data_IF_984758971497
#
_entry.id   IF_984758971497
#
_cell.length_a   1.000
_cell.length_b   1.000
_cell.length_c   1.000
_cell.angle_alpha   90.00
_cell.angle_beta   90.00
_cell.angle_gamma   90.00
#
_symmetry.space_group_name_H-M   'P 1'
#
loop_
_entity.id
_entity.type
_entity.pdbx_description
1 polymer ?
#
# COMPACT_ATOMS: atom_id res chain seq x y z
N UNK A 1 -17.03 4.80 13.66
CA UNK A 1 -15.59 4.68 13.85
C UNK A 1 -15.00 5.38 12.70
N UNK A 2 -13.73 5.73 13.18
CA UNK A 2 -13.34 7.01 12.35
C UNK A 2 -12.56 5.88 10.76
N UNK A 3 -13.65 6.88 9.62
CA UNK A 3 -13.24 6.18 8.09
C UNK A 3 -11.49 6.66 7.92
N UNK A 4 -10.74 5.95 7.40
CA UNK A 4 -9.13 6.42 7.43
C UNK A 4 -9.53 6.80 6.00
N UNK A 5 -9.03 7.89 5.78
CA UNK A 5 -9.34 8.43 3.86
C UNK A 5 -7.88 7.75 3.36
N UNK A 6 -7.68 7.70 2.09
CA UNK A 6 -6.67 7.74 1.15
C UNK A 6 -5.56 8.80 1.37
N UNK A 7 -6.17 9.86 1.78
CA UNK A 7 -5.46 11.07 1.84
C UNK A 7 -4.78 10.97 3.50
N UNK A 8 -4.90 10.47 4.06
CA UNK A 8 -4.39 9.74 5.28
C UNK A 8 -3.46 9.54 5.33
N UNK A 9 -3.64 7.80 4.71
CA UNK A 9 -2.50 6.97 4.90
C UNK A 9 -1.46 7.54 3.62
N UNK A 10 -1.55 8.52 2.71
CA UNK A 10 -0.60 9.11 1.96
C UNK A 10 0.60 10.01 3.48
N UNK A 11 -0.13 11.11 4.13
CA UNK A 11 0.08 11.80 5.04
C UNK A 11 1.16 10.71 6.17
N UNK A 12 0.70 9.92 6.63
CA UNK A 12 1.24 8.86 7.25
C UNK A 12 1.83 8.21 6.65
N UNK A 13 2.30 8.12 5.52
CA UNK A 13 3.49 6.80 4.99
C UNK A 13 3.49 6.00 4.78
N UNK A 14 2.03 4.77 4.66
CA UNK A 14 1.72 3.72 4.91
C UNK A 14 2.55 3.38 3.54
N UNK A 15 2.55 3.75 2.88
CA UNK A 15 2.29 3.17 0.83
C UNK A 15 3.89 3.24 0.85
N UNK A 16 4.94 3.63 1.60
CA UNK A 16 6.11 3.42 1.49
C UNK A 16 6.64 1.43 1.77
N UNK A 17 7.27 0.62 0.84
CA UNK A 17 7.77 0.00 1.37
C UNK A 17 9.31 -0.23 1.14
N UNK A 18 10.00 -1.76 1.23
CA UNK A 18 11.01 -2.12 0.93
C UNK A 18 12.22 -1.25 0.18
N UNK A 19 13.31 -2.06 -0.14
CA UNK A 19 14.08 -1.65 -1.60
C UNK A 19 13.83 -3.23 -2.41
N UNK A 20 13.56 -2.72 -3.77
CA UNK A 20 13.30 -3.95 -4.65
C UNK A 20 14.11 -5.38 -4.58
N UNK A 21 15.09 -5.25 -3.97
CA UNK A 21 15.71 -6.71 -3.42
C UNK A 21 15.55 -7.31 -2.28
N UNK A 22 14.64 -6.61 -1.67
CA UNK A 22 13.67 -7.39 -0.38
C UNK A 22 12.60 -7.83 -0.83
N UNK A 23 11.83 -7.69 -1.72
CA UNK A 23 10.37 -7.70 -1.64
C UNK A 23 10.37 -9.38 -2.10
N UNK A 24 8.98 -9.37 -1.93
CA UNK A 24 8.50 -10.79 -1.73
C UNK A 24 7.59 -10.83 -3.48
N UNK A 25 8.04 -11.80 -4.67
CA UNK A 25 6.95 -11.83 -6.11
C UNK A 25 5.68 -12.00 -5.77
N UNK A 26 5.12 -12.67 -4.46
CA UNK A 26 4.02 -12.82 -4.34
C UNK A 26 3.13 -10.99 -4.19
N UNK A 27 3.97 -10.46 -3.35
CA UNK A 27 3.72 -8.64 -3.63
C UNK A 27 3.15 -7.95 -4.84
N UNK A 28 3.55 -8.14 -6.22
CA UNK A 28 3.36 -8.06 -6.99
C UNK A 28 1.83 -7.05 -7.95
N UNK A 29 0.79 -7.52 -7.32
CA UNK A 29 -0.19 -7.13 -7.58
C UNK A 29 -0.64 -6.34 -6.34
N UNK A 30 0.14 -6.23 -5.31
CA UNK A 30 -0.16 -4.82 -4.41
C UNK A 30 0.72 -3.83 -4.83
N UNK A 31 1.97 -3.91 -5.46
CA UNK A 31 2.92 -3.29 -5.92
C UNK A 31 2.41 -1.76 -7.21
N UNK A 32 2.30 -0.23 -6.45
CA UNK A 32 2.15 0.51 -7.96
C UNK A 32 3.17 0.89 -8.58
N UNK A 33 2.71 1.07 -9.78
CA UNK A 33 3.68 1.20 -10.55
C UNK A 33 5.00 -0.19 -10.91
N UNK A 34 5.97 0.24 -11.63
CA UNK A 34 6.76 -0.76 -11.80
C UNK A 34 8.16 -0.69 -10.86
N UNK A 35 8.53 -2.06 -10.17
CA UNK A 35 9.38 -1.70 -9.11
C UNK A 35 10.36 -1.52 -9.49
N UNK A 36 10.73 -0.62 -10.62
CA UNK A 36 12.62 0.23 -10.84
C UNK A 36 12.69 1.36 -10.01
N UNK A 37 12.10 1.98 -8.88
CA UNK A 37 12.00 2.40 -7.55
C UNK A 37 13.01 2.02 -6.73
N UNK A 38 13.67 2.72 -6.33
CA UNK A 38 14.89 2.07 -4.98
C UNK A 38 14.33 1.50 -3.86
N UNK A 39 12.73 1.80 -4.00
CA UNK A 39 11.92 1.92 -2.70
C UNK A 39 10.50 1.45 -3.43
N UNK A 40 9.94 0.19 -3.07
CA UNK A 40 8.41 -0.34 -3.62
C UNK A 40 7.54 0.64 -2.86
N UNK A 41 6.73 0.74 -3.81
CA UNK A 41 5.13 1.74 -3.60
C UNK A 41 4.30 0.98 -3.15
N UNK A 42 3.46 1.00 -2.21
CA UNK A 42 2.22 -0.22 -2.23
C UNK A 42 1.06 1.09 -2.45
N UNK A 43 0.01 -0.03 -3.14
CA UNK A 43 -0.85 0.77 -4.38
C UNK A 43 -2.26 0.82 -2.72
N UNK A 44 -2.25 1.79 -2.12
CA UNK A 44 -3.01 2.64 -1.54
C UNK A 44 -4.97 2.09 -2.35
N UNK A 45 -4.90 2.48 -3.67
CA UNK A 45 -6.17 2.22 -4.20
C UNK A 45 -6.79 0.90 -4.22
N UNK A 46 -5.94 -0.02 -4.08
CA UNK A 46 -5.88 -1.31 -3.69
C UNK A 46 -5.91 -1.82 -2.15
N UNK A 47 -5.42 -0.96 -1.51
CA UNK A 47 -5.30 -1.57 0.18
C UNK A 47 -6.38 -0.56 0.76
N UNK A 48 -7.07 0.41 0.64
CA UNK A 48 -7.91 1.32 1.10
C UNK A 48 -9.17 0.60 1.20
N UNK A 49 -9.90 -0.11 0.20
CA UNK A 49 -11.19 -0.53 0.23
C UNK A 49 -11.08 -2.04 1.29
N UNK A 50 -9.64 -2.74 0.90
CA UNK A 50 -9.22 -3.94 1.40
C UNK A 50 -9.38 -3.71 2.99
N UNK A 51 -8.48 -2.56 3.52
CA UNK A 51 -8.23 -2.07 4.83
C UNK A 51 -10.11 -2.04 5.61
N UNK A 52 -10.54 -0.99 4.74
CA UNK A 52 -12.27 -0.80 5.25
C UNK A 52 -12.96 -2.26 5.45
N UNK A 53 -12.97 -3.12 4.72
CA UNK A 53 -13.82 -4.02 4.23
C UNK A 53 -13.38 -5.05 5.77
N UNK A 54 -12.16 -5.09 6.11
CA UNK A 54 -12.01 -6.01 7.10
C UNK A 54 -12.28 -5.66 8.22
N UNK A 55 -12.30 -4.04 8.29
CA UNK A 55 -12.48 -3.43 9.66
C UNK A 55 -14.22 -3.22 9.75
N UNK A 56 -14.63 -3.41 8.89
CA UNK A 56 -16.08 -3.13 9.05
C UNK A 56 -16.64 -4.41 8.93
N UNK A 57 -16.15 -5.37 9.33
CA UNK A 57 -16.40 -7.32 9.60
C UNK A 57 -16.24 -7.64 11.19
#
# INVERSE_FOLDING_TARGET
MATVSMRDMLKAGVHFGHQTRYWNPKMKPFIFGAAVTKFTSINLEKTVPMFTKLWLN
#
